data_IF_522991548737
#
_entry.id   IF_522991548737
#
_cell.length_a   1.000
_cell.length_b   1.000
_cell.length_c   1.000
_cell.angle_alpha   90.00
_cell.angle_beta   90.00
_cell.angle_gamma   90.00
#
_symmetry.space_group_name_H-M   'P 1'
#
loop_
_entity.id
_entity.type
_entity.pdbx_description
1 polymer ?
#
# COMPACT_ATOMS: atom_id res chain seq x y z
N UNK A 1 69.35 -11.21 -6.78
CA UNK A 1 68.65 -10.12 -7.44
C UNK A 1 67.41 -10.38 -7.08
N UNK A 2 66.78 -9.83 -5.95
CA UNK A 2 65.70 -9.62 -5.43
C UNK A 2 63.87 -8.58 -6.44
N UNK A 3 63.49 -8.74 -7.01
CA UNK A 3 63.20 -7.34 -7.77
C UNK A 3 62.24 -7.06 -6.63
N UNK A 4 62.34 -5.57 -6.34
CA UNK A 4 61.60 -4.92 -5.62
C UNK A 4 60.57 -4.32 -6.36
N UNK A 5 59.25 -5.09 -5.71
CA UNK A 5 57.84 -4.21 -6.39
C UNK A 5 57.99 -2.67 -5.84
N UNK A 6 57.94 -2.29 -6.75
CA UNK A 6 57.63 -0.65 -6.94
C UNK A 6 56.49 -0.40 -6.51
N UNK A 7 56.90 0.88 -5.35
CA UNK A 7 55.48 1.36 -4.57
C UNK A 7 54.52 2.21 -5.15
N UNK A 8 54.81 1.84 -6.47
CA UNK A 8 53.49 2.46 -7.48
C UNK A 8 52.50 0.94 -7.59
N UNK A 9 53.14 -0.12 -7.18
CA UNK A 9 52.25 -1.07 -7.70
C UNK A 9 51.33 -1.91 -6.35
N UNK A 10 52.02 -1.52 -4.79
CA UNK A 10 51.86 -1.54 -3.40
C UNK A 10 50.58 -0.89 -3.29
N UNK A 11 51.03 0.24 -3.94
CA UNK A 11 49.76 1.31 -3.74
C UNK A 11 48.92 0.95 -4.79
N UNK A 12 48.73 0.35 -5.56
CA UNK A 12 47.54 0.19 -6.83
C UNK A 12 46.43 -1.03 -6.26
N UNK A 13 47.89 -1.97 -5.94
CA UNK A 13 47.06 -2.89 -4.91
C UNK A 13 46.36 -2.81 -3.51
N UNK A 14 46.74 -1.81 -3.16
CA UNK A 14 45.73 -1.67 -1.54
C UNK A 14 44.72 -0.77 -2.20
N UNK A 15 45.15 -0.13 -3.32
CA UNK A 15 43.49 1.08 -3.61
C UNK A 15 42.43 -0.14 -4.17
N UNK A 16 42.50 -1.31 -4.64
CA UNK A 16 42.12 -2.32 -5.37
C UNK A 16 41.04 -2.60 -4.13
N UNK A 17 42.04 -3.40 -3.10
CA UNK A 17 41.68 -4.30 -2.20
C UNK A 17 40.98 -3.51 -0.98
N UNK A 18 40.78 -1.90 -1.31
CA UNK A 18 40.19 -0.75 0.07
C UNK A 18 38.98 -0.69 -1.00
N UNK A 19 39.05 -0.50 -2.69
CA UNK A 19 37.54 -0.61 -3.25
C UNK A 19 36.61 -1.90 -3.14
N UNK A 20 37.56 -2.81 -2.77
CA UNK A 20 36.61 -4.04 -2.92
C UNK A 20 35.81 -3.99 -1.58
N UNK A 21 36.62 -3.61 -0.28
CA UNK A 21 36.44 -3.94 1.30
C UNK A 21 34.92 -2.90 0.96
N UNK A 22 35.25 -1.62 0.40
CA UNK A 22 34.11 -0.09 0.41
C UNK A 22 32.93 -1.05 -0.32
N UNK A 23 33.14 -1.69 -1.74
CA UNK A 23 32.02 -2.33 -2.05
C UNK A 23 31.40 -3.37 -1.53
N UNK A 24 32.19 -4.17 -0.85
CA UNK A 24 31.33 -5.24 0.38
C UNK A 24 30.77 -4.46 1.28
N UNK A 25 31.10 -3.14 2.02
CA UNK A 25 30.67 -2.84 3.32
C UNK A 25 28.97 -2.23 2.51
N UNK A 26 29.19 -1.33 1.65
CA UNK A 26 27.99 -1.14 0.38
C UNK A 26 26.95 -2.52 0.38
N UNK A 27 27.16 -3.14 -0.24
CA UNK A 27 26.73 -4.53 0.08
C UNK A 27 26.18 -5.05 0.72
N UNK A 28 27.21 -5.07 2.12
CA UNK A 28 26.66 -5.34 3.49
C UNK A 28 25.09 -4.83 3.80
N UNK A 29 25.17 -3.08 3.83
CA UNK A 29 24.40 -2.14 3.96
C UNK A 29 23.12 -2.46 3.58
N UNK A 30 23.22 -2.87 1.80
CA UNK A 30 21.73 -2.80 1.20
C UNK A 30 21.18 -4.18 1.11
N UNK A 31 22.52 -5.51 1.60
CA UNK A 31 21.89 -6.54 2.20
C UNK A 31 21.05 -6.69 3.42
N UNK A 32 21.52 -5.54 4.49
CA UNK A 32 21.01 -5.52 5.64
C UNK A 32 19.40 -4.46 5.69
N UNK A 33 19.87 -3.55 5.04
CA UNK A 33 18.03 -3.00 4.54
C UNK A 33 17.30 -4.06 3.89
N UNK A 34 17.88 -4.66 2.43
CA UNK A 34 17.06 -5.31 2.26
C UNK A 34 16.69 -6.76 3.01
N UNK A 35 17.41 -7.35 4.43
CA UNK A 35 17.07 -8.22 5.26
C UNK A 35 15.76 -7.64 6.33
N UNK A 36 16.30 -6.44 6.66
CA UNK A 36 15.10 -5.77 7.36
C UNK A 36 13.83 -5.38 6.88
N UNK A 37 13.97 -4.98 5.29
CA UNK A 37 12.58 -4.86 4.54
C UNK A 37 11.79 -6.09 3.97
N UNK A 38 12.48 -7.36 3.84
CA UNK A 38 12.00 -8.63 3.88
C UNK A 38 11.77 -9.19 5.58
N UNK A 39 12.34 -8.89 6.64
CA UNK A 39 11.62 -8.80 7.74
C UNK A 39 10.27 -8.81 7.66
N UNK A 40 10.29 -7.08 7.50
CA UNK A 40 8.96 -6.72 7.93
C UNK A 40 8.05 -6.61 7.00
N UNK A 41 8.53 -6.81 5.47
CA UNK A 41 7.27 -7.70 4.64
C UNK A 41 6.87 -9.37 4.98
N UNK A 42 7.54 -9.63 5.59
CA UNK A 42 7.33 -11.34 5.73
C UNK A 42 6.51 -10.98 7.18
N UNK A 43 6.59 -10.27 8.04
CA UNK A 43 5.66 -10.19 9.02
C UNK A 43 4.23 -9.36 8.95
N UNK A 44 4.21 -8.51 8.02
CA UNK A 44 3.11 -7.77 7.84
C UNK A 44 2.25 -8.99 6.76
N UNK A 45 2.64 -9.58 6.02
CA UNK A 45 2.12 -10.85 4.99
C UNK A 45 1.48 -11.94 6.11
N UNK A 46 2.34 -12.03 7.80
CA UNK A 46 2.38 -13.11 8.49
C UNK A 46 0.98 -12.71 9.72
N UNK A 47 1.27 -11.44 9.62
CA UNK A 47 0.13 -10.71 10.52
C UNK A 47 -1.65 -10.82 9.37
N UNK A 48 -1.26 -10.63 7.87
CA UNK A 48 -2.35 -11.23 6.98
C UNK A 48 -2.85 -12.05 7.09
N UNK A 49 -1.78 -12.99 6.89
CA UNK A 49 -2.23 -14.75 7.09
C UNK A 49 -3.37 -15.12 8.74
N UNK A 50 -2.51 -14.89 9.42
CA UNK A 50 -3.03 -14.78 10.90
C UNK A 50 -4.46 -14.11 11.13
N UNK A 51 -4.56 -13.27 10.45
CA UNK A 51 -6.04 -12.24 10.64
C UNK A 51 -6.72 -13.21 9.89
N UNK A 52 -6.38 -13.64 8.56
CA UNK A 52 -7.21 -14.31 7.74
C UNK A 52 -7.85 -15.92 8.67
N UNK A 53 -7.26 -16.50 9.21
CA UNK A 53 -7.60 -17.51 10.33
C UNK A 53 -8.17 -17.47 11.34
N UNK A 54 -8.66 -16.06 11.52
CA UNK A 54 -9.48 -15.46 12.35
C UNK A 54 -11.35 -16.49 11.48
N UNK A 55 -11.39 -16.12 9.71
CA UNK A 55 -12.58 -16.64 9.39
C UNK A 55 -12.18 -18.43 9.76
N UNK A 56 -11.49 -18.94 9.78
CA UNK A 56 -11.33 -20.23 10.31
C UNK A 56 -11.92 -20.96 11.39
N UNK A 57 -11.85 -20.22 12.69
CA UNK A 57 -12.36 -19.91 13.82
C UNK A 57 -14.43 -19.84 13.98
N UNK A 58 -14.53 -18.67 13.30
CA UNK A 58 -15.44 -18.48 13.00
C UNK A 58 -16.07 -19.66 12.41
N UNK A 59 -15.78 -20.29 11.23
CA UNK A 59 -16.43 -21.61 10.54
C UNK A 59 -16.43 -22.89 11.32
N UNK A 60 -15.34 -23.19 12.21
CA UNK A 60 -15.05 -23.91 12.96
C UNK A 60 -16.61 -23.90 14.00
N UNK A 61 -16.61 -22.71 14.41
CA UNK A 61 -17.69 -22.72 15.71
C UNK A 61 -18.87 -22.30 15.27
N UNK A 62 -18.98 -22.03 13.85
CA UNK A 62 -20.28 -22.57 13.43
C UNK A 62 -20.75 -23.77 13.06
N UNK A 63 -19.28 -24.54 12.35
CA UNK A 63 -19.80 -26.04 12.03
C UNK A 63 -20.51 -26.50 13.04
N UNK A 64 -19.45 -26.89 14.68
CA UNK A 64 -19.89 -27.16 16.01
C UNK A 64 -21.08 -27.06 16.83
N UNK A 65 -21.92 -25.53 16.30
CA UNK A 65 -23.13 -25.00 16.36
C UNK A 65 -24.07 -25.25 15.78
N UNK A 66 -24.35 -25.91 14.20
CA UNK A 66 -25.12 -26.82 13.82
C UNK A 66 -25.00 -28.20 13.85
N UNK A 67 -24.09 -28.75 14.42
CA UNK A 67 -24.17 -30.13 14.84
C UNK A 67 -24.60 -30.65 16.17
N UNK A 68 -24.67 -29.18 17.19
CA UNK A 68 -25.53 -29.28 18.02
C UNK A 68 -27.09 -29.18 17.85
N UNK A 69 -27.27 -28.12 17.18
CA UNK A 69 -28.60 -28.05 16.36
C UNK A 69 -29.32 -29.63 16.37
N UNK A 70 -28.99 -30.77 15.46
CA UNK A 70 -29.03 -31.84 15.11
C UNK A 70 -29.14 -32.63 16.68
N UNK A 71 -28.18 -32.56 17.64
CA UNK A 71 -28.09 -33.02 19.07
C UNK A 71 -29.97 -32.79 19.37
N UNK A 72 -30.06 -34.01 20.47
CA UNK A 72 -31.35 -34.43 20.87
C UNK A 72 -31.11 -33.79 22.14
N UNK A 73 -30.02 -32.66 22.65
CA UNK A 73 -30.14 -31.96 23.64
C UNK A 73 -30.50 -30.18 23.66
N UNK A 74 -30.38 -30.12 22.06
CA UNK A 74 -30.92 -28.11 22.11
C UNK A 74 -29.60 -27.48 22.04
N UNK A 75 -30.20 -26.16 21.81
CA UNK A 75 -28.73 -25.27 21.85
C UNK A 75 -28.75 -24.75 23.45
N UNK A 76 -27.83 -25.35 24.16
CA UNK A 76 -26.89 -25.00 25.52
C UNK A 76 -26.26 -24.08 25.76
N UNK A 77 -25.81 -24.26 26.92
CA UNK A 77 -24.81 -23.36 27.52
C UNK A 77 -23.18 -23.91 26.31
N UNK A 78 -22.91 -24.65 25.64
CA UNK A 78 -22.14 -24.64 24.92
C UNK A 78 -22.12 -23.58 23.51
N UNK A 79 -23.06 -23.16 22.95
CA UNK A 79 -23.23 -21.96 22.35
C UNK A 79 -22.52 -20.95 22.51
N UNK A 80 -22.19 -20.30 23.88
CA UNK A 80 -21.60 -19.89 25.05
C UNK A 80 -20.25 -20.18 24.89
N UNK A 81 -19.95 -21.38 24.37
CA UNK A 81 -18.67 -21.72 24.74
C UNK A 81 -18.62 -21.22 22.93
N UNK A 82 -18.74 -21.47 21.77
CA UNK A 82 -18.26 -20.93 20.60
C UNK A 82 -18.61 -19.95 20.38
N UNK A 83 -19.50 -19.18 20.94
CA UNK A 83 -19.57 -17.50 20.98
C UNK A 83 -17.96 -16.61 21.81
N UNK A 84 -17.85 -17.29 22.63
CA UNK A 84 -16.35 -17.23 23.24
C UNK A 84 -15.50 -17.59 22.17
N UNK A 85 -15.01 -18.54 21.62
CA UNK A 85 -13.96 -18.75 20.52
C UNK A 85 -14.49 -17.40 19.69
N UNK A 86 -15.53 -17.12 19.10
CA UNK A 86 -15.52 -15.87 18.00
C UNK A 86 -14.98 -14.63 18.51
N UNK A 87 -15.19 -14.36 20.12
CA UNK A 87 -15.05 -13.25 20.68
C UNK A 87 -13.28 -12.69 20.54
N UNK A 88 -12.76 -14.02 21.40
CA UNK A 88 -11.70 -14.15 21.58
C UNK A 88 -10.86 -13.91 19.99
N UNK A 89 -11.70 -14.30 18.76
CA UNK A 89 -10.95 -14.03 17.36
C UNK A 89 -10.65 -12.72 17.14
N UNK A 90 -12.08 -12.00 17.14
CA UNK A 90 -12.24 -11.06 16.47
C UNK A 90 -10.89 -9.91 17.86
N UNK A 91 -11.20 -10.35 18.98
CA UNK A 91 -10.06 -9.73 19.99
C UNK A 91 -8.88 -9.59 19.62
N UNK A 92 -8.77 -11.12 19.14
CA UNK A 92 -7.17 -11.06 18.89
C UNK A 92 -6.72 -10.91 17.46
N UNK A 93 -7.58 -10.58 16.30
CA UNK A 93 -7.19 -9.82 15.33
C UNK A 93 -6.97 -8.49 15.41
N UNK A 94 -8.16 -7.83 16.50
CA UNK A 94 -7.44 -6.34 16.62
C UNK A 94 -6.21 -6.11 17.45
N UNK A 95 -6.31 -6.87 18.22
CA UNK A 95 -4.35 -6.95 18.65
C UNK A 95 -3.66 -7.15 18.01
N UNK A 96 -3.37 -7.73 17.29
CA UNK A 96 -1.99 -8.80 15.85
C UNK A 96 -2.21 -7.33 14.46
N UNK A 97 -3.51 -6.66 14.37
CA UNK A 97 -3.68 -5.84 13.19
C UNK A 97 -3.32 -3.99 14.06
N UNK A 98 -3.27 -4.21 15.63
CA UNK A 98 -2.82 -3.00 16.05
C UNK A 98 -4.01 -2.17 15.96
N UNK A 99 -5.17 -2.52 16.10
CA UNK A 99 -6.50 -1.67 15.57
C UNK A 99 -7.29 -1.05 16.45
N UNK A 100 -7.36 0.43 17.14
CA UNK A 100 -7.77 1.22 18.03
C UNK A 100 -6.71 1.15 19.49
N UNK A 101 -7.01 -0.01 20.17
CA UNK A 101 -5.95 -0.14 21.28
C UNK A 101 -5.71 -1.42 21.46
N UNK A 102 -4.74 -2.23 20.89
CA UNK A 102 -3.96 -3.22 21.31
C UNK A 102 -3.89 -4.09 22.45
N UNK A 103 -2.91 -2.50 23.67
CA UNK A 103 -3.22 -3.31 25.25
C UNK A 103 -4.93 -3.75 25.60
N UNK A 104 -5.88 -3.01 25.09
CA UNK A 104 -7.02 -3.29 25.81
C UNK A 104 -7.64 -4.77 24.66
N UNK A 105 -7.23 -4.90 23.93
CA UNK A 105 -7.53 -6.03 22.74
C UNK A 105 -6.75 -7.04 23.28
N UNK A 106 -6.05 -7.12 23.18
CA UNK A 106 -4.52 -8.19 23.84
C UNK A 106 -5.83 -8.81 25.32
N UNK A 107 -5.85 -7.81 26.40
CA UNK A 107 -6.77 -7.72 27.78
C UNK A 107 -7.68 -8.52 27.76
N UNK A 108 -8.58 -8.39 26.48
CA UNK A 108 -9.35 -9.07 26.56
C UNK A 108 -9.62 -10.11 25.92
N UNK A 109 -8.96 -10.17 25.03
CA UNK A 109 -8.65 -12.04 24.19
C UNK A 109 -7.94 -12.42 25.42
N UNK A 110 -7.06 -12.02 26.09
CA UNK A 110 -6.31 -13.09 27.02
C UNK A 110 -7.35 -13.50 28.06
N UNK A 111 -7.56 -12.54 28.94
CA UNK A 111 -8.60 -12.91 29.67
C UNK A 111 -9.71 -13.72 29.58
N UNK A 112 -10.85 -14.10 28.56
CA UNK A 112 -11.87 -14.51 27.88
C UNK A 112 -11.05 -16.10 27.49
N UNK A 113 -9.34 -15.60 26.64
CA UNK A 113 -8.90 -17.31 26.81
C UNK A 113 -8.80 -18.06 28.09
N UNK A 114 -8.42 -17.48 28.88
CA UNK A 114 -8.61 -18.02 30.58
C UNK A 114 -9.76 -18.55 30.83
N UNK A 115 -10.67 -18.23 30.67
CA UNK A 115 -12.02 -18.44 30.72
C UNK A 115 -12.25 -19.44 29.86
N UNK A 116 -12.28 -19.65 28.68
CA UNK A 116 -12.11 -20.79 27.70
C UNK A 116 -11.63 -21.81 28.07
N UNK A 117 -10.36 -22.09 28.10
CA UNK A 117 -9.22 -22.90 28.69
C UNK A 117 -9.66 -23.32 30.36
N UNK A 118 -9.97 -22.83 31.42
CA UNK A 118 -10.64 -22.64 32.44
C UNK A 118 -11.85 -23.62 32.01
N UNK A 119 -12.61 -23.28 31.27
CA UNK A 119 -13.80 -24.38 31.08
C UNK A 119 -13.73 -25.81 30.35
N UNK A 120 -12.26 -25.74 29.53
CA UNK A 120 -12.90 -26.54 28.74
C UNK A 120 -11.70 -27.47 29.49
N UNK A 121 -10.96 -27.55 30.57
CA UNK A 121 -9.96 -28.36 31.00
C UNK A 121 -10.94 -28.96 32.56
N UNK A 122 -12.12 -27.98 32.87
CA UNK A 122 -13.23 -28.56 33.89
C UNK A 122 -14.01 -29.83 33.71
N UNK A 123 -14.45 -29.23 31.86
CA UNK A 123 -15.23 -30.84 31.29
C UNK A 123 -14.34 -31.52 30.92
N UNK A 124 -13.40 -31.48 30.75
CA UNK A 124 -11.85 -32.34 30.23
C UNK A 124 -12.13 -33.39 31.66
N UNK A 125 -11.64 -32.91 32.65
CA UNK A 125 -11.32 -33.22 33.68
C UNK A 125 -12.67 -33.76 34.75
N UNK A 126 -13.67 -33.44 34.81
CA UNK A 126 -15.05 -34.02 34.71
C UNK A 126 -15.46 -35.68 34.30
N UNK A 127 -15.25 -35.45 32.65
CA UNK A 127 -14.98 -36.69 31.87
C UNK A 127 -13.77 -37.57 32.41
N UNK A 128 -12.97 -37.36 32.42
CA UNK A 128 -11.58 -38.04 32.66
C UNK A 128 -12.47 -38.95 34.16
N UNK A 129 -12.75 -38.30 35.24
CA UNK A 129 -12.91 -38.93 36.24
C UNK A 129 -14.47 -39.27 36.61
N UNK A 130 -15.15 -39.27 35.09
CA UNK A 130 -15.79 -40.14 35.20
C UNK A 130 -17.20 -39.71 36.14
N UNK A 131 -17.59 -38.36 35.91
CA UNK A 131 -18.58 -37.66 37.18
C UNK A 131 -19.73 -37.39 36.11
N UNK A 132 -21.00 -37.73 36.77
CA UNK A 132 -21.78 -37.43 36.17
C UNK A 132 -22.14 -35.98 35.13
N UNK A 133 -22.02 -36.24 33.81
CA UNK A 133 -21.96 -35.30 32.86
C UNK A 133 -23.39 -34.01 33.85
N UNK A 134 -22.46 -32.63 33.57
CA UNK A 134 -23.49 -31.91 34.08
C UNK A 134 -24.01 -30.68 33.39
N UNK A 135 -24.83 -29.94 33.35
CA UNK A 135 -25.13 -28.58 32.29
C UNK A 135 -24.00 -28.04 32.13
N UNK A 136 -23.33 -27.85 31.09
CA UNK A 136 -22.28 -26.80 30.36
C UNK A 136 -21.21 -27.31 29.93
N UNK A 137 -21.33 -29.21 30.54
CA UNK A 137 -19.92 -30.17 30.11
C UNK A 137 -19.94 -29.42 28.52
N UNK A 138 -18.40 -29.78 28.03
CA UNK A 138 -18.55 -29.80 26.64
C UNK A 138 -18.73 -31.38 25.81
N UNK A 139 -18.58 -31.45 24.69
CA UNK A 139 -18.74 -32.64 23.66
C UNK A 139 -17.44 -33.47 23.79
N UNK A 140 -17.14 -34.58 23.48
CA UNK A 140 -15.56 -35.00 23.77
C UNK A 140 -14.92 -34.60 22.48
N UNK A 141 -15.83 -34.46 21.84
CA UNK A 141 -14.42 -33.76 20.25
C UNK A 141 -14.48 -32.26 20.46
N UNK A 142 -15.04 -31.59 20.78
CA UNK A 142 -15.12 -30.10 21.04
C UNK A 142 -13.80 -29.55 21.38
N UNK A 143 -13.23 -28.66 20.62
CA UNK A 143 -11.74 -28.06 21.00
C UNK A 143 -11.76 -26.50 21.09
N UNK A 144 -11.28 -26.41 22.08
CA UNK A 144 -11.28 -24.28 22.17
C UNK A 144 -10.66 -23.98 21.39
N UNK A 145 -10.82 -23.81 19.97
CA UNK A 145 -10.21 -22.80 18.71
C UNK A 145 -10.16 -21.39 19.27
N UNK A 146 -10.95 -21.01 19.84
CA UNK A 146 -10.31 -19.75 20.44
C UNK A 146 -8.85 -19.67 21.03
N UNK A 147 -8.80 -20.40 21.62
CA UNK A 147 -7.85 -20.85 22.60
C UNK A 147 -6.70 -20.84 22.01
N UNK A 148 -6.67 -22.06 20.99
CA UNK A 148 -5.66 -22.35 20.26
C UNK A 148 -5.00 -21.31 19.19
N UNK A 149 -6.04 -20.33 18.46
CA UNK A 149 -5.99 -19.20 17.14
C UNK A 149 -5.23 -18.24 18.45
N UNK A 150 -5.47 -18.02 19.78
CA UNK A 150 -5.19 -16.69 20.52
C UNK A 150 -3.19 -17.14 20.76
N UNK A 151 -3.35 -18.33 21.42
CA UNK A 151 -1.95 -18.60 21.70
C UNK A 151 -1.35 -18.97 20.44
N UNK A 152 -1.40 -19.16 19.11
CA UNK A 152 -0.58 -19.13 17.99
C UNK A 152 -0.51 -18.08 17.71
N UNK A 153 -1.19 -17.03 17.53
CA UNK A 153 -1.00 -15.81 17.64
C UNK A 153 -0.33 -14.61 17.86
N UNK A 154 -0.29 -14.97 19.46
CA UNK A 154 0.48 -14.03 20.74
C UNK A 154 1.84 -14.48 20.41
N UNK A 155 1.95 -15.71 20.30
CA UNK A 155 3.78 -16.85 20.69
C UNK A 155 3.95 -15.81 19.03
N UNK A 156 3.27 -15.69 17.37
CA UNK A 156 3.90 -15.44 16.47
C UNK A 156 4.34 -13.62 16.78
N UNK A 157 3.01 -12.97 17.20
CA UNK A 157 4.16 -11.91 17.37
C UNK A 157 4.75 -11.45 18.58
N UNK A 158 4.72 -11.94 19.28
CA UNK A 158 5.94 -11.87 20.15
C UNK A 158 7.25 -12.23 19.72
N UNK A 159 7.50 -13.34 18.44
CA UNK A 159 8.42 -13.35 17.79
C UNK A 159 9.05 -13.01 16.88
N UNK A 160 8.08 -12.02 16.22
CA UNK A 160 7.88 -11.33 14.91
C UNK A 160 8.17 -9.64 15.38
N UNK A 161 7.78 -9.28 16.78
CA UNK A 161 8.66 -8.32 17.55
C UNK A 161 9.63 -8.52 17.66
N UNK A 162 10.69 -9.66 18.44
CA UNK A 162 11.90 -9.98 18.66
C UNK A 162 13.02 -9.64 17.20
N UNK A 163 12.20 -10.32 16.34
CA UNK A 163 13.27 -10.51 14.63
C UNK A 163 12.93 -9.07 14.39
N UNK A 164 12.03 -8.31 14.52
CA UNK A 164 12.06 -6.55 13.69
C UNK A 164 13.18 -5.93 15.16
N UNK A 165 13.20 -6.01 16.59
CA UNK A 165 14.04 -5.46 17.40
C UNK A 165 15.51 -6.40 17.28
N UNK A 166 16.07 -7.07 16.70
CA UNK A 166 16.99 -7.95 16.16
C UNK A 166 17.58 -7.19 14.93
N UNK A 167 16.63 -7.12 14.17
CA UNK A 167 16.85 -6.70 12.71
C UNK A 167 17.23 -5.31 12.24
N UNK A 168 16.46 -4.53 13.45
CA UNK A 168 16.97 -2.94 14.07
C UNK A 168 18.02 -2.83 14.50
N UNK A 169 18.16 -3.76 15.87
CA UNK A 169 19.45 -3.55 16.15
C UNK A 169 20.80 -4.17 15.52
N UNK A 170 20.77 -4.64 14.32
CA UNK A 170 21.92 -5.22 13.68
C UNK A 170 22.21 -4.12 12.60
N UNK A 171 20.93 -3.44 12.45
CA UNK A 171 21.03 -2.77 11.37
C UNK A 171 21.96 -1.43 12.09
N UNK A 172 21.64 -0.95 12.87
CA UNK A 172 21.97 -0.02 13.59
C UNK A 172 23.38 -0.14 13.97
N UNK A 173 23.65 -0.96 14.29
CA UNK A 173 25.03 -1.98 15.25
C UNK A 173 25.71 -1.99 14.08
N UNK A 174 25.49 -2.59 12.88
CA UNK A 174 26.23 -2.81 11.35
C UNK A 174 26.54 -1.35 11.14
N UNK A 175 25.53 -0.28 10.69
CA UNK A 175 25.87 1.39 10.65
C UNK A 175 26.73 2.12 11.33
N UNK A 176 27.18 1.44 12.64
CA UNK A 176 27.89 2.39 13.72
C UNK A 176 28.98 1.90 13.93
N UNK A 177 29.20 0.44 13.26
CA UNK A 177 30.63 -0.36 13.16
C UNK A 177 31.03 -0.04 11.47
N UNK A 178 30.23 0.35 10.73
CA UNK A 178 31.00 0.54 9.38
C UNK A 178 31.54 1.83 9.89
N UNK A 179 32.56 2.38 9.06
CA UNK A 179 33.34 3.14 8.76
C UNK A 179 32.96 4.32 8.21
N UNK A 180 32.50 5.50 8.99
CA UNK A 180 31.32 6.09 8.36
C UNK A 180 31.94 7.18 7.71
N UNK A 181 31.32 7.37 6.42
CA UNK A 181 31.81 8.43 5.22
C UNK A 181 33.24 8.67 4.56
N UNK A 182 32.90 8.22 3.37
CA UNK A 182 33.69 8.62 1.84
C UNK A 182 33.32 10.17 2.04
N UNK A 183 34.80 10.75 2.31
CA UNK A 183 34.47 12.04 2.08
C UNK A 183 35.26 12.45 0.76
N UNK A 184 34.62 12.76 -0.17
CA UNK A 184 35.15 13.29 -1.53
C UNK A 184 36.15 14.45 -1.45
N UNK A 185 36.32 15.18 -0.72
CA UNK A 185 37.47 16.00 -0.69
C UNK A 185 38.69 15.30 -0.12
N UNK A 186 38.74 13.87 0.85
CA UNK A 186 39.70 13.67 1.02
C UNK A 186 40.17 11.91 0.16
N UNK A 187 39.70 11.69 -0.77
CA UNK A 187 39.28 10.39 -2.11
C UNK A 187 40.33 10.93 -3.27
N UNK A 188 41.46 9.90 -2.58
CA UNK A 188 42.40 10.39 -4.04
C UNK A 188 41.92 10.14 -5.42
N UNK A 189 41.13 9.58 -5.66
CA UNK A 189 39.73 8.92 -6.75
C UNK A 189 39.36 10.23 -7.24
N UNK A 190 39.13 11.17 -6.46
CA UNK A 190 38.47 12.39 -6.92
C UNK A 190 39.55 13.80 -6.52
N UNK A 191 40.67 13.91 -6.68
CA UNK A 191 41.98 14.53 -6.37
C UNK A 191 41.30 15.66 -7.69
N UNK A 192 41.52 15.00 -8.95
CA UNK A 192 41.10 15.73 -9.96
C UNK A 192 40.16 16.55 -10.57
N UNK A 193 38.91 16.71 -9.41
CA UNK A 193 37.85 17.32 -9.52
C UNK A 193 37.55 18.53 -8.37
N UNK A 194 37.97 19.56 -9.02
CA UNK A 194 37.59 20.55 -7.55
C UNK A 194 36.16 20.32 -7.42
N UNK A 195 36.22 20.71 -5.99
CA UNK A 195 34.73 20.54 -5.00
C UNK A 195 34.17 21.77 -5.17
N UNK A 196 33.08 22.04 -5.37
CA UNK A 196 32.76 23.57 -6.40
C UNK A 196 31.74 23.44 -4.76
N UNK A 197 31.66 24.32 -3.73
CA UNK A 197 30.76 25.24 -2.78
C UNK A 197 29.40 25.37 -3.37
N UNK A 198 28.37 25.47 -2.61
CA UNK A 198 26.64 26.23 -3.17
C UNK A 198 27.42 27.71 -2.64
N UNK A 199 26.83 28.46 -3.72
CA UNK A 199 27.10 29.93 -4.38
C UNK A 199 25.46 30.58 -3.67
N UNK A 200 25.41 30.92 -2.44
CA UNK A 200 23.96 31.38 -2.05
C UNK A 200 24.20 33.01 -1.73
N UNK A 201 25.73 33.45 -2.65
CA UNK A 201 25.54 34.90 -2.43
C UNK A 201 26.02 35.24 -1.09
N UNK A 202 26.10 36.88 -0.48
CA UNK A 202 26.85 37.34 0.08
C UNK A 202 26.01 37.56 0.99
N UNK A 203 24.27 37.71 0.76
CA UNK A 203 23.55 37.63 2.06
C UNK A 203 22.42 36.77 1.56
N UNK A 204 22.42 35.44 2.37
CA UNK A 204 21.97 34.08 1.95
C UNK A 204 20.68 34.05 2.48
N UNK A 205 19.21 33.92 1.75
CA UNK A 205 17.86 33.61 2.28
C UNK A 205 17.55 32.34 2.29
N UNK A 206 17.17 31.89 3.39
CA UNK A 206 16.75 30.58 3.33
C UNK A 206 17.65 29.53 3.58
N UNK A 207 18.59 30.00 3.75
CA UNK A 207 20.13 29.04 3.91
C UNK A 207 19.93 27.91 4.77
N UNK A 208 20.21 26.66 4.32
CA UNK A 208 20.01 25.28 5.13
C UNK A 208 21.54 25.16 5.94
N UNK A 209 21.60 24.86 6.92
CA UNK A 209 22.88 24.26 7.63
C UNK A 209 22.91 23.10 7.50
N UNK A 210 23.72 22.81 6.56
CA UNK A 210 23.73 21.33 5.94
C UNK A 210 24.80 20.55 6.51
N UNK A 211 25.05 19.35 6.91
CA UNK A 211 25.91 18.59 7.57
C UNK A 211 27.32 18.48 6.79
N UNK A 212 28.49 18.42 7.08
CA UNK A 212 29.58 18.34 6.48
C UNK A 212 29.53 17.47 5.52
N UNK A 213 29.00 16.18 5.82
CA UNK A 213 28.97 14.56 4.95
C UNK A 213 27.73 15.60 3.41
N UNK A 214 27.12 16.43 3.71
CA UNK A 214 25.99 16.90 2.82
C UNK A 214 27.20 17.82 1.62
N UNK A 215 27.07 18.48 2.35
CA UNK A 215 28.55 19.44 1.75
C UNK A 215 29.38 18.81 1.11
N UNK A 216 30.15 17.93 1.42
CA UNK A 216 31.17 17.52 0.46
C UNK A 216 30.62 16.28 -0.63
N UNK A 217 29.12 15.66 -0.46
CA UNK A 217 28.85 14.99 -1.74
C UNK A 217 28.34 15.90 -2.83
N UNK A 218 27.95 16.87 -2.19
CA UNK A 218 27.30 17.97 -3.40
C UNK A 218 28.22 19.11 -4.13
N UNK A 219 29.20 19.19 -3.23
CA UNK A 219 30.44 20.17 -3.77
C UNK A 219 31.25 19.14 -4.81
N UNK A 220 31.63 17.80 -4.60
CA UNK A 220 31.75 16.87 -5.71
C UNK A 220 30.82 17.08 -6.69
N UNK A 221 30.01 16.52 -6.47
CA UNK A 221 28.29 16.71 -7.65
C UNK A 221 28.79 18.43 -8.42
N UNK A 222 28.41 18.95 -7.79
CA UNK A 222 28.84 20.55 -8.83
C UNK A 222 30.36 20.55 -9.10
N UNK A 223 31.11 20.07 -9.10
CA UNK A 223 32.52 19.68 -9.16
C UNK A 223 32.64 18.98 -10.97
N UNK A 224 31.91 17.31 -10.93
CA UNK A 224 31.27 16.67 -12.00
C UNK A 224 30.78 17.45 -13.02
N UNK A 225 29.64 17.63 -12.36
CA UNK A 225 28.47 18.58 -12.93
C UNK A 225 29.13 19.71 -13.89
N UNK A 226 29.57 20.44 -13.01
CA UNK A 226 30.75 21.20 -14.45
C UNK A 226 31.65 21.50 -15.10
N UNK A 227 32.37 20.38 -14.74
CA UNK A 227 33.06 19.47 -15.81
C UNK A 227 32.51 18.78 -16.70
N UNK A 228 30.96 18.22 -16.56
CA UNK A 228 30.35 17.78 -17.74
C UNK A 228 30.90 15.78 -18.04
N UNK A 229 31.64 15.31 -16.69
CA UNK A 229 31.87 14.25 -16.62
C UNK A 229 30.75 13.19 -16.83
N UNK A 230 31.16 12.26 -17.82
CA UNK A 230 30.52 10.80 -17.57
C UNK A 230 31.08 10.05 -17.10
N UNK A 231 31.13 8.84 -16.43
CA UNK A 231 31.80 7.92 -15.84
C UNK A 231 31.62 7.16 -15.02
N UNK A 232 31.59 5.89 -14.90
CA UNK A 232 31.44 5.04 -13.60
C UNK A 232 31.80 5.25 -12.01
N UNK A 233 32.56 6.69 -11.84
CA UNK A 233 32.67 6.98 -10.73
C UNK A 233 31.64 8.15 -10.73
N UNK A 234 31.34 8.72 -11.89
CA UNK A 234 30.18 9.65 -11.93
C UNK A 234 29.02 8.75 -11.34
N UNK A 235 28.80 7.88 -12.27
CA UNK A 235 27.33 7.55 -12.18
C UNK A 235 27.37 6.80 -10.32
N UNK A 236 28.23 6.03 -9.88
CA UNK A 236 28.53 6.29 -8.13
C UNK A 236 28.35 6.94 -7.78
N UNK A 237 28.56 8.27 -7.97
CA UNK A 237 28.41 9.37 -7.13
C UNK A 237 27.28 9.62 -7.16
N UNK A 238 26.56 9.83 -8.51
CA UNK A 238 25.59 10.22 -7.96
C UNK A 238 24.18 9.07 -7.06
N UNK A 239 24.42 8.35 -6.73
CA UNK A 239 23.91 7.44 -5.76
C UNK A 239 23.94 8.02 -4.10
N UNK A 240 25.48 8.59 -4.12
CA UNK A 240 25.38 9.18 -2.89
C UNK A 240 24.43 10.38 -3.00
N UNK A 241 24.73 11.48 -3.63
CA UNK A 241 24.05 12.80 -3.80
C UNK A 241 22.63 12.34 -4.07
N UNK A 242 21.91 11.23 -4.56
CA UNK A 242 19.96 10.68 -4.30
C UNK A 242 19.60 10.29 -2.75
N UNK A 243 20.66 9.72 -2.26
CA UNK A 243 20.86 9.10 -1.00
C UNK A 243 20.57 10.33 -0.12
N UNK A 244 21.60 11.50 0.05
CA UNK A 244 21.57 12.51 0.73
C UNK A 244 20.09 13.52 0.44
N UNK A 245 19.23 13.32 -0.64
CA UNK A 245 18.64 14.35 -1.61
C UNK A 245 18.14 14.03 -2.13
N UNK A 246 16.99 12.79 -2.25
CA UNK A 246 16.19 12.25 -3.38
C UNK A 246 15.01 12.71 -4.13
N UNK A 247 15.32 14.11 -3.89
CA UNK A 247 14.12 15.26 -4.42
C UNK A 247 15.10 15.85 -5.70
N UNK A 248 16.29 15.81 -5.31
CA UNK A 248 16.98 16.61 -5.94
C UNK A 248 16.79 16.11 -7.59
N UNK A 249 15.93 16.92 -8.39
CA UNK A 249 15.87 16.72 -9.77
C UNK A 249 17.06 16.94 -11.06
N UNK A 250 18.23 17.76 -10.23
CA UNK A 250 19.15 17.44 -11.37
C UNK A 250 20.13 16.78 -11.37
N UNK A 251 20.07 15.73 -10.43
CA UNK A 251 21.05 14.27 -10.12
C UNK A 251 20.60 13.33 -10.78
N UNK A 252 19.23 13.10 -10.31
CA UNK A 252 17.98 12.45 -11.28
C UNK A 252 18.49 12.66 -13.14
N UNK A 253 18.52 14.07 -13.48
CA UNK A 253 18.71 14.17 -14.80
C UNK A 253 19.68 13.90 -15.53
N UNK A 254 21.09 14.34 -14.68
CA UNK A 254 22.45 13.80 -15.23
C UNK A 254 22.99 12.41 -14.97
N UNK A 255 22.37 11.67 -13.94
CA UNK A 255 22.57 10.26 -14.06
C UNK A 255 21.99 9.36 -14.72
N UNK A 256 20.90 9.82 -16.02
CA UNK A 256 20.22 9.15 -16.74
C UNK A 256 21.48 9.55 -18.36
N UNK A 257 21.81 11.10 -18.05
CA UNK A 257 22.82 11.33 -18.85
C UNK A 257 24.50 10.48 -19.16
N UNK A 258 24.71 10.04 -18.23
CA UNK A 258 25.48 9.03 -17.48
C UNK A 258 25.13 7.75 -17.97
N UNK A 259 24.11 7.41 -17.32
CA UNK A 259 23.76 6.21 -17.98
C UNK A 259 23.44 5.38 -19.63
N UNK A 260 23.20 7.02 -20.08
CA UNK A 260 23.41 6.86 -21.42
C UNK A 260 24.49 6.56 -22.42
N UNK A 261 25.26 7.42 -21.99
CA UNK A 261 26.63 7.97 -22.24
C UNK A 261 27.80 6.51 -22.11
N UNK A 262 27.52 5.73 -20.92
CA UNK A 262 28.36 4.60 -20.05
C UNK A 262 27.54 3.41 -21.35
N UNK A 263 26.54 3.42 -22.03
CA UNK A 263 25.32 1.99 -22.64
C UNK A 263 25.50 1.37 -21.17
N UNK A 264 25.21 2.01 -20.42
CA UNK A 264 24.87 1.02 -18.93
C UNK A 264 23.46 -0.34 -18.75
N UNK A 265 23.43 -1.24 -18.51
CA UNK A 265 22.42 -1.94 -18.33
C UNK A 265 21.74 -1.79 -17.52
N UNK A 266 20.33 -0.99 -18.12
CA UNK A 266 19.04 -0.16 -17.69
C UNK A 266 18.09 -0.85 -16.94
N UNK A 267 18.21 -2.33 -16.69
CA UNK A 267 17.65 -3.69 -15.95
C UNK A 267 17.80 -3.26 -14.22
N UNK A 268 19.17 -3.04 -14.07
CA UNK A 268 19.53 -3.05 -12.90
C UNK A 268 19.26 -1.65 -12.76
N UNK A 269 19.05 -0.88 -13.06
CA UNK A 269 18.64 0.63 -13.04
C UNK A 269 16.94 0.31 -12.78
N UNK A 270 16.36 -0.11 -13.13
CA UNK A 270 14.98 -0.49 -13.04
C UNK A 270 14.49 -1.45 -11.74
N UNK A 271 15.73 -2.36 -11.47
CA UNK A 271 15.44 -2.32 -9.62
C UNK A 271 16.30 -1.31 -8.82
N UNK A 272 16.86 -0.84 -9.12
CA UNK A 272 17.03 0.58 -7.91
C UNK A 272 16.44 1.10 -7.89
N UNK A 273 15.42 1.93 -9.02
CA UNK A 273 14.00 2.71 -8.50
C UNK A 273 13.11 1.59 -7.78
N UNK A 274 13.06 0.35 -8.10
CA UNK A 274 11.96 -0.23 -7.69
C UNK A 274 12.36 -0.43 -6.05
N UNK A 275 13.59 -0.45 -5.25
CA UNK A 275 13.75 0.02 -4.38
C UNK A 275 13.24 1.09 -3.90
N UNK A 276 14.06 2.09 -4.19
CA UNK A 276 13.80 3.55 -4.02
C UNK A 276 12.51 4.02 -3.84
N UNK A 277 11.21 3.02 -4.45
CA UNK A 277 9.56 3.50 -4.68
C UNK A 277 9.12 2.49 -3.10
N UNK A 278 9.88 1.74 -2.85
CA UNK A 278 9.17 0.97 -1.48
C UNK A 278 9.99 2.26 -0.54
N UNK A 279 10.68 2.45 -0.40
CA UNK A 279 11.85 3.81 0.57
C UNK A 279 11.02 5.28 0.26
N UNK A 280 10.57 5.53 -0.65
CA UNK A 280 10.06 6.96 -1.02
C UNK A 280 8.89 6.92 -1.54
N UNK A 281 7.45 6.01 -1.72
CA UNK A 281 6.82 6.35 -2.62
C UNK A 281 6.06 7.04 -3.43
N UNK A 282 6.66 8.35 -2.33
CA UNK A 282 5.93 9.67 -2.79
C UNK A 282 6.76 10.55 -3.54
N UNK A 283 7.72 10.57 -3.79
CA UNK A 283 8.88 11.13 -4.73
C UNK A 283 8.51 11.05 -6.24
N UNK A 284 8.31 12.16 -6.45
CA UNK A 284 8.20 12.34 -8.04
C UNK A 284 9.37 12.06 -9.05
N UNK A 285 10.59 12.18 -8.66
CA UNK A 285 11.84 12.08 -9.36
C UNK A 285 11.78 10.53 -9.99
N UNK A 286 11.66 9.85 -8.56
CA UNK A 286 12.22 8.36 -8.67
C UNK A 286 10.95 8.06 -9.61
N UNK A 287 9.88 7.91 -9.56
CA UNK A 287 8.44 7.72 -10.41
C UNK A 287 8.96 8.32 -12.23
N UNK A 288 9.75 9.58 -12.32
CA UNK A 288 9.42 10.15 -13.41
C UNK A 288 11.21 9.32 -13.53
N UNK A 289 12.20 8.99 -13.02
CA UNK A 289 12.76 8.67 -13.88
C UNK A 289 12.90 6.86 -14.07
N UNK A 290 12.34 6.11 -13.04
CA UNK A 290 11.51 4.64 -14.00
C UNK A 290 11.15 5.08 -14.86
N UNK A 291 10.15 6.25 -15.51
CA UNK A 291 9.46 6.11 -16.64
C UNK A 291 10.34 6.15 -17.99
N UNK A 292 11.32 7.14 -17.47
CA UNK A 292 12.53 7.40 -18.48
C UNK A 292 13.16 5.89 -18.72
N UNK A 293 13.29 5.40 -17.82
CA UNK A 293 14.37 4.29 -17.91
C UNK A 293 13.77 3.44 -18.80
N UNK A 294 12.10 3.00 -18.38
CA UNK A 294 11.20 2.05 -19.67
C UNK A 294 11.47 2.89 -20.99
N UNK A 295 11.33 3.95 -21.01
CA UNK A 295 11.29 4.59 -22.50
C UNK A 295 12.58 4.48 -23.68
N UNK A 296 14.37 4.76 -22.37
CA UNK A 296 14.78 4.66 -23.05
C UNK A 296 15.20 3.03 -23.17
N UNK A 297 14.42 2.11 -22.69
CA UNK A 297 14.67 0.89 -22.72
C UNK A 297 13.73 0.26 -24.22
N UNK A 298 12.57 1.08 -24.53
CA UNK A 298 11.43 0.97 -25.11
C UNK A 298 10.49 -0.36 -24.77
N UNK A 299 10.80 -0.80 -23.22
CA UNK A 299 10.26 -1.77 -22.29
C UNK A 299 9.52 -1.48 -21.05
N UNK A 300 8.43 -1.80 -21.31
CA UNK A 300 7.43 -1.58 -20.29
C UNK A 300 6.67 -3.16 -19.15
N UNK A 301 7.20 -4.06 -19.90
CA UNK A 301 6.37 -5.29 -19.64
C UNK A 301 6.60 -5.96 -18.33
N UNK A 302 7.25 -5.20 -17.41
CA UNK A 302 7.35 -5.64 -15.70
C UNK A 302 6.43 -4.27 -14.83
N UNK A 303 6.55 -2.87 -15.47
CA UNK A 303 5.63 -2.13 -15.41
C UNK A 303 4.07 -1.89 -14.18
N UNK A 304 3.28 -3.39 -15.37
CA UNK A 304 2.25 -3.72 -14.32
C UNK A 304 2.83 -4.48 -13.54
N UNK A 305 3.35 -5.33 -13.37
CA UNK A 305 3.34 -5.95 -12.01
C UNK A 305 4.30 -4.88 -10.83
N UNK A 306 4.93 -4.33 -11.14
CA UNK A 306 5.63 -2.87 -10.21
C UNK A 306 4.80 -2.63 -9.65
N UNK A 307 3.60 -1.82 -10.34
CA UNK A 307 2.67 -0.82 -10.18
C UNK A 307 1.53 -1.63 -8.99
N UNK A 308 1.28 -2.90 -9.25
CA UNK A 308 0.57 -3.62 -8.64
C UNK A 308 0.82 -3.75 -7.36
N UNK A 309 2.45 -3.73 -6.87
CA UNK A 309 2.75 -4.08 -5.86
C UNK A 309 2.99 -2.76 -4.76
N UNK A 310 3.31 -1.89 -5.52
CA UNK A 310 3.24 -0.85 -4.78
C UNK A 310 1.57 -0.07 -4.61
N UNK A 311 0.50 -0.27 -5.19
CA UNK A 311 -0.96 -0.31 -5.09
C UNK A 311 -1.69 -1.11 -3.85
N UNK A 312 -0.86 -2.28 -4.03
CA UNK A 312 -1.51 -3.35 -2.73
C UNK A 312 -0.73 -2.77 -1.61
N UNK A 313 0.49 -1.97 -1.66
CA UNK A 313 0.55 -1.46 -0.04
C UNK A 313 -0.12 -0.44 -0.17
N UNK A 314 -0.47 0.86 -0.97
CA UNK A 314 -0.90 2.16 -0.97
C UNK A 314 -1.83 1.95 -1.85
N UNK A 315 -2.82 1.39 -1.70
CA UNK A 315 -4.04 1.23 -3.10
C UNK A 315 -4.86 2.82 -3.75
N UNK A 316 -4.29 4.27 -3.09
CA UNK A 316 -4.60 5.27 -3.20
C UNK A 316 -3.15 6.08 -3.45
N UNK A 317 -1.98 5.47 -3.69
CA UNK A 317 -0.78 5.81 -4.37
C UNK A 317 -0.54 6.83 -5.63
N UNK A 318 -0.85 7.91 -6.07
CA UNK A 318 -1.03 8.46 -6.95
C UNK A 318 -0.51 8.54 -8.06
N UNK A 319 1.27 8.36 -7.75
CA UNK A 319 2.06 8.17 -8.70
C UNK A 319 1.81 6.93 -9.05
N UNK A 320 1.58 5.51 -8.38
CA UNK A 320 1.81 4.35 -8.68
C UNK A 320 0.63 4.35 -10.17
N UNK A 321 -0.59 4.96 -9.75
CA UNK A 321 -1.86 4.97 -10.99
C UNK A 321 -1.53 5.58 -11.96
N UNK A 322 -1.12 7.11 -11.74
CA UNK A 322 -0.47 7.63 -12.97
C UNK A 322 0.67 7.20 -13.80
N UNK A 323 1.40 6.27 -12.93
CA UNK A 323 2.66 5.46 -14.05
C UNK A 323 2.24 4.25 -14.44
N UNK A 324 0.86 3.26 -14.14
CA UNK A 324 0.16 2.49 -14.45
C UNK A 324 -0.49 3.01 -15.76
N UNK A 325 -1.10 4.20 -15.94
CA UNK A 325 -1.75 4.76 -16.73
C UNK A 325 -0.59 4.91 -18.05
N UNK A 326 -0.18 5.64 -17.71
CA UNK A 326 1.34 5.79 -18.67
C UNK A 326 1.96 4.54 -19.39
N UNK A 327 2.46 3.61 -18.51
CA UNK A 327 2.98 2.38 -18.86
C UNK A 327 2.32 1.76 -19.96
N UNK A 328 0.44 1.35 -19.61
CA UNK A 328 -0.19 0.78 -20.11
C UNK A 328 -0.74 1.14 -21.66
N UNK A 329 -0.58 3.07 -21.59
CA UNK A 329 -0.62 3.82 -22.97
C UNK A 329 0.29 3.44 -23.74
N UNK A 330 1.67 3.69 -23.32
CA UNK A 330 2.43 4.04 -23.96
C UNK A 330 3.11 2.19 -24.70
N UNK A 331 3.02 1.11 -24.15
CA UNK A 331 3.36 -0.30 -24.73
C UNK A 331 1.86 -1.29 -24.98
N UNK A 332 0.96 -0.30 -24.73
CA UNK A 332 -0.43 -0.82 -25.13
C UNK A 332 -0.96 -2.32 -24.54
N UNK A 333 -0.48 -2.21 -23.42
CA UNK A 333 -0.59 -2.83 -22.56
C UNK A 333 -2.01 -3.76 -21.53
N UNK A 334 -3.05 -3.42 -22.42
CA UNK A 334 -4.46 -3.47 -21.66
C UNK A 334 -4.84 -4.46 -21.40
N UNK A 335 -4.76 -5.59 -21.71
CA UNK A 335 -4.56 -6.84 -21.50
C UNK A 335 -4.94 -7.24 -20.23
N UNK A 336 -5.98 -7.41 -18.92
CA UNK A 336 -6.60 -7.51 -17.96
C UNK A 336 -6.44 -6.46 -17.18
N UNK A 337 -6.14 -5.51 -17.67
CA UNK A 337 -6.37 -4.61 -16.73
C UNK A 337 -7.82 -4.05 -16.03
N UNK A 338 -8.95 -4.36 -16.93
CA UNK A 338 -10.21 -4.61 -16.39
C UNK A 338 -10.22 -5.30 -15.29
N UNK A 339 -9.62 -6.80 -15.10
CA UNK A 339 -9.75 -7.69 -14.21
C UNK A 339 -8.93 -7.21 -12.71
N UNK A 340 -7.65 -6.28 -13.15
CA UNK A 340 -7.06 -5.78 -12.31
C UNK A 340 -7.87 -4.23 -11.33
N UNK A 341 -8.81 -3.74 -12.10
CA UNK A 341 -9.84 -3.29 -11.62
C UNK A 341 -10.85 -3.44 -10.60
N UNK A 342 -11.78 -5.10 -11.11
CA UNK A 342 -12.60 -5.77 -10.42
C UNK A 342 -11.70 -6.15 -9.40
N UNK A 343 -10.70 -6.35 -9.11
CA UNK A 343 -9.81 -7.15 -8.12
C UNK A 343 -9.83 -5.45 -7.23
N UNK A 344 -9.77 -4.75 -7.40
CA UNK A 344 -9.18 -3.76 -6.24
C UNK A 344 -10.50 -2.79 -6.19
N UNK A 345 -11.76 -2.98 -6.94
CA UNK A 345 -12.76 -2.52 -6.23
C UNK A 345 -13.91 -3.78 -5.86
N UNK A 346 -13.51 -5.08 -5.69
CA UNK A 346 -13.52 -6.51 -4.73
C UNK A 346 -12.92 -5.55 -3.23
N UNK A 347 -12.04 -5.31 -3.53
CA UNK A 347 -11.37 -4.90 -2.11
C UNK A 347 -11.74 -3.21 -1.49
N UNK A 348 -11.48 -2.27 -2.22
CA UNK A 348 -12.56 -1.57 -1.67
C UNK A 348 -13.43 -0.65 -3.11
N UNK A 349 -15.05 -0.55 -2.44
CA UNK A 349 -15.82 -0.28 -3.77
C UNK A 349 -15.70 1.26 -3.89
N UNK A 350 -14.72 2.09 -2.78
CA UNK A 350 -14.77 3.11 -2.68
C UNK A 350 -13.48 3.79 -3.15
N UNK A 351 -12.86 3.08 -3.42
CA UNK A 351 -11.38 3.07 -4.52
C UNK A 351 -11.86 3.81 -5.93
N UNK A 352 -11.42 5.38 -5.22
CA UNK A 352 -11.92 6.38 -6.42
C UNK A 352 -10.75 6.18 -7.47
N UNK A 353 -9.55 5.91 -7.18
CA UNK A 353 -8.61 5.70 -8.47
C UNK A 353 -9.01 4.44 -9.04
N UNK A 354 -9.66 3.58 -8.72
CA UNK A 354 -9.86 1.91 -9.42
C UNK A 354 -10.91 2.64 -10.28
N UNK A 355 -11.92 3.16 -9.96
CA UNK A 355 -13.07 3.70 -10.63
C UNK A 355 -12.73 4.89 -12.14
N UNK A 356 -11.74 5.44 -11.28
CA UNK A 356 -10.73 6.56 -12.38
C UNK A 356 -10.28 5.45 -13.47
N UNK A 357 -9.98 4.36 -13.38
CA UNK A 357 -8.96 3.93 -14.12
C UNK A 357 -9.19 2.86 -14.86
N UNK A 358 -10.79 2.70 -14.54
CA UNK A 358 -11.98 1.45 -15.21
C UNK A 358 -12.42 2.59 -16.42
N UNK A 359 -12.96 3.56 -16.28
CA UNK A 359 -12.94 5.16 -17.27
C UNK A 359 -12.13 4.98 -18.11
N UNK A 360 -10.40 4.63 -17.22
CA UNK A 360 -9.39 5.22 -18.52
C UNK A 360 -9.31 3.90 -19.83
N UNK A 361 -9.78 2.84 -18.95
CA UNK A 361 -9.69 1.92 -20.13
C UNK A 361 -10.98 1.50 -20.49
N UNK A 362 -11.94 1.86 -20.28
CA UNK A 362 -12.91 1.47 -21.72
C UNK A 362 -13.30 2.52 -22.27
N UNK A 363 -12.72 3.77 -22.08
CA UNK A 363 -12.70 4.95 -22.97
C UNK A 363 -11.42 4.87 -23.60
N UNK A 364 -10.14 4.44 -23.85
CA UNK A 364 -8.80 3.70 -24.46
C UNK A 364 -9.86 2.43 -25.12
N UNK A 365 -10.54 2.04 -24.59
CA UNK A 365 -11.14 0.67 -25.81
C UNK A 365 -12.54 0.91 -26.35
N UNK A 366 -13.09 0.06 -27.04
CA UNK A 366 -14.83 0.61 -27.14
C UNK A 366 -15.40 0.22 -26.37
N UNK A 367 -15.24 0.11 -25.22
CA UNK A 367 -16.40 -0.17 -24.04
C UNK A 367 -17.03 0.82 -23.78
N UNK A 368 -17.20 2.32 -24.46
CA UNK A 368 -17.96 3.06 -24.14
C UNK A 368 -18.73 3.88 -25.38
N UNK A 369 -18.21 3.21 -26.46
CA UNK A 369 -18.80 3.50 -27.47
C UNK A 369 -19.96 3.65 -27.98
N UNK A 370 -20.91 2.68 -27.38
CA UNK A 370 -22.15 2.59 -27.85
C UNK A 370 -23.53 2.76 -26.37
N UNK A 371 -24.71 2.88 -27.09
CA UNK A 371 -25.70 3.00 -25.81
C UNK A 371 -25.70 1.45 -25.16
N UNK A 372 -25.60 0.36 -25.74
CA UNK A 372 -25.70 -0.42 -25.19
C UNK A 372 -24.93 -1.01 -24.14
N UNK A 373 -23.08 -0.63 -24.85
CA UNK A 373 -22.31 -0.32 -23.77
C UNK A 373 -22.14 0.48 -22.87
N UNK A 374 -22.47 1.71 -22.87
CA UNK A 374 -22.71 2.30 -21.39
C UNK A 374 -23.66 1.57 -20.85
N UNK A 375 -25.09 1.12 -21.08
CA UNK A 375 -25.80 0.03 -20.44
C UNK A 375 -25.34 -0.94 -19.29
N UNK A 376 -24.52 -1.55 -19.96
CA UNK A 376 -23.83 -2.40 -19.29
C UNK A 376 -22.96 -1.71 -17.70
N UNK A 377 -22.64 -0.99 -18.15
CA UNK A 377 -21.02 0.50 -17.24
C UNK A 377 -22.25 0.54 -16.21
N UNK A 378 -23.30 1.29 -16.22
CA UNK A 378 -24.53 1.61 -15.60
C UNK A 378 -24.75 0.48 -14.79
N UNK A 379 -25.25 -0.67 -14.98
CA UNK A 379 -25.68 -1.51 -14.48
C UNK A 379 -24.56 -2.20 -13.30
N UNK A 380 -23.12 -2.49 -14.04
CA UNK A 380 -22.17 -2.41 -13.40
C UNK A 380 -21.75 -1.83 -12.17
N UNK A 381 -22.39 -0.26 -11.83
CA UNK A 381 -22.58 0.68 -11.12
C UNK A 381 -23.41 0.57 -10.13
N UNK A 382 -24.69 0.28 -10.58
CA UNK A 382 -25.51 0.15 -10.11
C UNK A 382 -25.64 -1.01 -8.62
N UNK A 383 -25.30 -2.09 -9.62
CA UNK A 383 -24.70 -2.99 -8.57
C UNK A 383 -23.83 -2.70 -7.41
N UNK A 384 -22.81 -1.87 -8.07
CA UNK A 384 -22.09 -1.27 -6.75
C UNK A 384 -22.42 -0.37 -5.26
N UNK A 385 -23.44 0.33 -6.02
CA UNK A 385 -24.37 1.34 -5.40
C UNK A 385 -24.98 0.53 -4.33
N UNK A 386 -25.70 -0.54 -5.08
CA UNK A 386 -26.36 -1.65 -3.65
C UNK A 386 -25.52 -2.23 -2.94
N UNK A 387 -24.18 -2.44 -2.74
CA UNK A 387 -23.62 -2.69 -1.89
C UNK A 387 -23.01 -1.51 -0.83
N UNK A 388 -23.04 -0.54 -1.23
CA UNK A 388 -22.47 0.96 -0.32
C UNK A 388 -23.73 2.06 -0.91
N UNK A 389 -24.75 2.25 -0.66
CA UNK A 389 -25.41 3.60 -1.32
C UNK A 389 -24.99 5.01 -0.98
N UNK A 390 -23.92 5.45 0.63
CA UNK A 390 -23.45 6.19 -0.01
C UNK A 390 -21.88 6.49 -0.36
N UNK A 391 -21.63 5.59 -1.17
CA UNK A 391 -20.41 5.70 -1.86
C UNK A 391 -20.47 6.72 -3.06
N UNK A 392 -19.79 7.68 -2.87
CA UNK A 392 -20.05 8.62 -4.25
C UNK A 392 -19.62 8.18 -5.48
N UNK A 393 -18.39 7.40 -5.47
CA UNK A 393 -17.62 7.42 -6.90
C UNK A 393 -18.47 6.99 -7.72
N UNK A 394 -18.76 5.71 -7.34
CA UNK A 394 -19.70 4.61 -8.37
C UNK A 394 -21.46 6.14 -9.01
N UNK A 395 -21.71 6.70 -7.74
CA UNK A 395 -22.85 7.52 -8.42
C UNK A 395 -22.24 8.96 -9.46
N UNK A 396 -20.64 9.32 -8.96
CA UNK A 396 -20.06 10.30 -9.97
C UNK A 396 -19.86 9.66 -11.39
N UNK A 397 -18.77 8.21 -11.74
CA UNK A 397 -19.64 7.44 -12.29
C UNK A 397 -20.59 7.09 -13.65
N UNK A 398 -21.46 7.24 -12.76
CA UNK A 398 -22.70 6.99 -13.70
C UNK A 398 -23.11 8.57 -14.24
N UNK A 399 -22.85 9.49 -13.48
CA UNK A 399 -22.92 10.90 -13.58
C UNK A 399 -21.73 10.87 -15.48
N UNK A 400 -21.01 10.59 -15.14
CA UNK A 400 -19.31 10.62 -16.16
C UNK A 400 -20.21 9.52 -17.44
N UNK A 401 -20.72 8.36 -17.10
CA UNK A 401 -21.15 7.68 -18.19
C UNK A 401 -22.48 8.38 -19.03
N UNK A 402 -23.34 9.04 -18.51
CA UNK A 402 -24.70 9.13 -18.78
C UNK A 402 -24.88 10.87 -19.59
N UNK A 403 -23.38 11.43 -19.39
CA UNK A 403 -23.34 12.86 -20.00
C UNK A 403 -23.31 12.93 -21.65
N UNK A 404 -24.39 13.57 -22.10
CA UNK A 404 -24.27 13.67 -23.52
C UNK A 404 -25.51 12.79 -23.81
N UNK A 405 -25.68 11.63 -23.43
CA UNK A 405 -26.65 10.71 -23.68
C UNK A 405 -27.55 10.36 -22.59
N UNK A 406 -27.95 11.86 -21.34
CA UNK A 406 -29.05 11.18 -20.61
C UNK A 406 -30.75 11.09 -20.70
N UNK A 407 -31.14 11.08 -22.07
CA UNK A 407 -32.23 11.04 -22.77
C UNK A 407 -31.86 9.45 -22.57
N UNK A 408 -30.96 8.91 -23.08
CA UNK A 408 -31.52 7.14 -23.12
C UNK A 408 -31.48 6.54 -21.69
N UNK A 409 -31.18 7.12 -20.45
CA UNK A 409 -30.86 6.40 -19.09
C UNK A 409 -31.67 6.42 -18.15
N UNK A 410 -32.45 8.38 -18.46
CA UNK A 410 -33.05 8.86 -17.35
C UNK A 410 -34.02 8.14 -17.11
N UNK A 411 -34.93 7.44 -17.87
CA UNK A 411 -36.04 6.68 -16.82
C UNK A 411 -35.56 5.37 -16.06
N UNK A 412 -34.51 4.85 -16.13
CA UNK A 412 -33.96 3.57 -15.45
C UNK A 412 -33.75 4.52 -14.38
N UNK A 413 -32.20 5.57 -14.36
CA UNK A 413 -31.69 6.08 -13.25
C UNK A 413 -32.35 6.87 -12.58
N UNK A 414 -34.05 7.59 -12.88
CA UNK A 414 -34.94 8.46 -11.66
C UNK A 414 -35.50 7.49 -11.51
N UNK A 415 -36.09 6.13 -11.74
CA UNK A 415 -36.20 4.34 -11.19
C UNK A 415 -36.20 4.39 -10.03
N UNK A 416 -34.51 4.41 -10.89
CA UNK A 416 -33.44 3.38 -9.60
C UNK A 416 -33.27 4.61 -8.51
N UNK A 417 -32.78 6.12 -8.35
CA UNK A 417 -32.53 6.84 -7.58
C UNK A 417 -33.96 7.10 -6.76
N UNK A 418 -35.13 7.22 -6.81
CA UNK A 418 -36.44 7.42 -6.41
C UNK A 418 -36.30 5.82 -5.18
N UNK A 419 -36.14 4.69 -5.77
CA UNK A 419 -36.19 3.68 -5.32
C UNK A 419 -35.16 3.72 -3.95
N UNK A 420 -34.13 4.09 -4.15
CA UNK A 420 -32.78 4.00 -3.19
C UNK A 420 -33.46 5.46 -1.95
N UNK A 421 -33.72 6.68 -2.53
CA UNK A 421 -34.23 7.58 -1.59
C UNK A 421 -35.57 6.66 -0.80
N UNK A 422 -36.28 6.22 -1.34
CA UNK A 422 -37.77 5.31 -0.95
C UNK A 422 -36.81 4.48 0.62
N UNK A 423 -36.32 4.00 0.46
CA UNK A 423 -35.06 2.98 1.36
C UNK A 423 -34.27 3.74 2.29
N UNK A 424 -33.72 4.49 1.73
CA UNK A 424 -32.76 5.72 2.08
C UNK A 424 -32.38 7.19 2.17
N UNK A 425 -33.68 7.46 2.41
CA UNK A 425 -33.90 9.51 2.56
C UNK A 425 -32.85 10.19 2.81
N UNK A 426 -31.42 9.55 3.02
CA UNK A 426 -30.80 10.95 3.40
C UNK A 426 -29.50 10.13 2.54
N UNK A 427 -29.45 9.66 1.82
CA UNK A 427 -28.78 9.74 0.54
C UNK A 427 -28.74 10.39 -0.56
N UNK A 428 -27.66 11.35 -0.29
CA UNK A 428 -27.35 13.01 -0.56
C UNK A 428 -27.16 12.33 -2.91
N UNK A 429 -26.56 11.94 -2.59
CA UNK A 429 -26.08 11.23 -3.81
C UNK A 429 -27.04 11.03 -5.05
N UNK A 430 -28.32 9.91 -4.29
CA UNK A 430 -29.33 9.99 -5.29
C UNK A 430 -30.00 11.14 -5.33
N UNK A 431 -30.49 11.82 -4.51
CA UNK A 431 -31.46 12.85 -4.54
C UNK A 431 -30.50 13.75 -5.58
N UNK A 432 -28.89 14.07 -5.36
CA UNK A 432 -28.31 15.18 -6.54
C UNK A 432 -28.60 14.54 -7.88
N UNK A 433 -28.29 13.20 -7.78
CA UNK A 433 -28.32 12.80 -9.16
C UNK A 433 -29.99 12.93 -10.25
N UNK A 434 -30.79 12.95 -8.94
CA UNK A 434 -32.72 13.14 -9.69
C UNK A 434 -32.31 14.25 -9.86
N UNK A 435 -32.03 15.20 -9.42
CA UNK A 435 -31.83 16.96 -9.77
C UNK A 435 -31.60 17.15 -11.30
N UNK A 436 -29.95 16.42 -11.16
CA UNK A 436 -29.18 16.82 -12.59
C UNK A 436 -30.29 16.16 -13.73
N UNK A 437 -31.14 14.98 -13.58
CA UNK A 437 -31.70 14.45 -14.51
C UNK A 437 -33.18 15.18 -14.76
N UNK A 438 -33.32 15.63 -13.91
CA UNK A 438 -34.82 16.88 -13.85
C UNK A 438 -34.74 18.07 -14.15
N UNK A 439 -33.97 18.52 -14.24
CA UNK A 439 -32.85 19.72 -14.61
C UNK A 439 -32.74 20.01 -16.06
N UNK A 440 -32.37 18.55 -16.97
CA UNK A 440 -32.79 18.15 -18.20
C UNK A 440 -33.60 17.94 -18.84
N UNK A 441 -35.48 18.07 -17.90
CA UNK A 441 -36.51 17.51 -18.54
C UNK A 441 -37.02 18.82 -18.37
N UNK A 442 -37.94 19.37 -19.30
CA UNK A 442 -38.46 20.89 -19.41
C UNK A 442 -39.87 21.13 -18.78
N UNK A 443 -40.36 20.32 -18.41
CA UNK A 443 -41.90 19.88 -17.54
C UNK A 443 -42.04 20.02 -16.28
N UNK A 444 -43.07 21.23 -15.88
CA UNK A 444 -43.42 21.31 -14.55
C UNK A 444 -43.38 20.47 -13.69
N UNK A 445 -44.23 19.56 -13.92
CA UNK A 445 -43.89 18.34 -12.57
C UNK A 445 -41.88 17.99 -12.53
N UNK A 446 -41.39 17.92 -13.36
CA UNK A 446 -39.56 17.67 -12.83
C UNK A 446 -39.47 18.99 -12.25
N UNK A 447 -39.65 20.12 -12.72
CA UNK A 447 -39.35 21.39 -12.33
C UNK A 447 -40.05 21.30 -10.60
N UNK A 448 -40.87 20.69 -10.47
CA UNK A 448 -41.13 20.97 -9.21
C UNK A 448 -40.40 20.10 -7.71
N UNK A 449 -40.61 18.63 -8.44
CA UNK A 449 -39.86 17.39 -8.19
C UNK A 449 -38.26 17.90 -7.72
N UNK A 450 -37.58 18.79 -8.79
CA UNK A 450 -36.57 19.16 -8.86
C UNK A 450 -36.54 20.31 -7.17
N UNK A 451 -37.23 21.64 -7.55
CA UNK A 451 -37.08 22.46 -6.56
C UNK A 451 -36.97 21.16 -5.15
N UNK A 452 -38.26 20.47 -4.81
CA UNK A 452 -38.38 20.13 -3.50
C UNK A 452 -37.49 19.06 -3.16
N UNK A 453 -36.44 18.58 -4.04
CA UNK A 453 -35.27 17.78 -3.66
C UNK A 453 -34.23 18.69 -3.21
N UNK A 454 -33.96 20.03 -3.85
CA UNK A 454 -33.34 21.07 -3.39
C UNK A 454 -33.45 21.77 -2.27
N UNK A 455 -34.76 21.74 -1.95
CA UNK A 455 -35.04 22.11 -0.36
C UNK A 455 -34.65 21.41 0.53
N UNK A 456 -34.97 19.63 0.53
CA UNK A 456 -34.53 18.79 1.19
C UNK A 456 -32.82 18.55 0.98
N UNK A 457 -32.07 18.68 0.29
CA UNK A 457 -30.67 18.99 0.23
C UNK A 457 -30.06 19.96 0.94
N UNK A 458 -30.41 21.36 0.66
CA UNK A 458 -30.47 22.24 1.98
C UNK A 458 -30.43 22.23 2.92
N UNK A 459 -31.96 21.98 3.11
CA UNK A 459 -31.78 22.14 4.36
C UNK A 459 -32.18 21.33 5.00
N UNK A 460 -31.96 19.82 4.71
CA UNK A 460 -31.59 18.76 5.91
C UNK A 460 -31.07 17.46 5.75
N UNK A 461 -30.24 17.45 4.44
CA UNK A 461 -29.36 16.21 4.16
C UNK A 461 -28.22 16.33 3.43
N UNK A 462 -28.14 17.52 2.60
CA UNK A 462 -26.46 18.03 2.56
C UNK A 462 -25.88 18.96 3.23
N UNK A 463 -25.91 19.86 4.69
CA UNK A 463 -25.62 20.76 5.10
C UNK A 463 -23.99 20.45 5.43
N UNK A 464 -23.59 20.80 4.83
CA UNK A 464 -22.41 21.78 5.13
C UNK A 464 -22.06 22.30 6.23
N UNK A 465 -21.12 21.72 7.71
CA UNK A 465 -21.39 22.33 8.73
C UNK A 465 -20.58 23.59 9.21
N UNK A 466 -21.55 24.73 8.78
CA UNK A 466 -21.21 26.03 9.04
C UNK A 466 -22.00 26.55 9.77
N UNK A 467 -22.65 26.16 10.34
CA UNK A 467 -23.41 26.17 11.64
C UNK A 467 -23.53 25.48 13.09
N UNK A 468 -22.55 25.16 13.82
CA UNK A 468 -22.47 25.38 15.09
C UNK A 468 -21.65 26.41 15.60
N UNK A 469 -22.59 27.51 16.02
CA UNK A 469 -22.00 28.64 16.57
C UNK A 469 -23.19 28.26 18.44
#
# INVERSE_FOLDING_TARGET
MAISKTNAGEKAEKMKTAAVKLSAEEAANQQVLQHYAKTVYFNDLWVSFMSKMAGLVGIMSYIEVQRMRQSPRGLSFIAGFEALSVVIAVSTVLFIRRWFNPLLAFKVAFAFTLLQGFWYLASFYSRFMEFPRQAGDLLSEQLPFGLIYFVVCWISDRFMMRSQETAKQTAEELRDTLPTIMKYSEDPAWADVDKVPQDDGPDPIVSIAYTSEFKDVMDCFRGVLKLNEYSERTLALTLDVIDVNPANYTVWYFRRRVLEALGSDLREELQYTADMAIQHPKNYQIWHHRREICTMMHDGSEEKAFCALAIDEDSKNYHAWAHRQWAVKTFDLWDGELDFVDKMLAEDVRNNSAWNHRWLVLSNSSGLATTADRQKEIDYALDKIAKAVHNESPWNYIRGLIRGHEVNFAKQLKEKANEVLATTPDCIFAAALLVDLYAKDVSEDALASAVKLLETLMNDTDRLWLQRE
#
